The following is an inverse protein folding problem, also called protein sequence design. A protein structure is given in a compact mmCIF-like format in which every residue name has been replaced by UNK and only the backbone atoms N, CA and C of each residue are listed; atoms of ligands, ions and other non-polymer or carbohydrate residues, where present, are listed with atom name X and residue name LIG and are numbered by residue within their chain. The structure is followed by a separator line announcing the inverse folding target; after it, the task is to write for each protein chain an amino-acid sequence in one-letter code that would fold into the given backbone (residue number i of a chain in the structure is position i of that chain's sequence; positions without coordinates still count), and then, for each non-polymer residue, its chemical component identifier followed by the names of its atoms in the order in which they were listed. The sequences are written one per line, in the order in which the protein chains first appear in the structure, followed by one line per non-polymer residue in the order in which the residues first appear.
data_IF_837806553522
#
_entry.id   IF_837806553522
#
_cell.length_a   1.000
_cell.length_b   1.000
_cell.length_c   1.000
_cell.angle_alpha   90.00
_cell.angle_beta   90.00
_cell.angle_gamma   90.00
#
_symmetry.space_group_name_H-M   'P 1'
#
loop_
_entity.id
_entity.type
_entity.pdbx_description
1 polymer ?
#
# COMPACT_ATOMS: atom_id res chain seq x y z
N UNK A 1 1.07 -52.69 5.45
CA UNK A 1 1.36 -51.01 5.77
C UNK A 1 -0.74 -51.13 6.15
N UNK A 2 -1.21 -50.31 7.49
CA UNK A 2 -2.22 -49.57 6.65
C UNK A 2 -2.46 -48.19 6.01
N UNK A 3 -3.46 -48.64 5.16
CA UNK A 3 -3.82 -47.28 4.11
C UNK A 3 -5.26 -47.33 4.12
N UNK A 4 -5.99 -46.01 4.39
CA UNK A 4 -7.62 -46.40 4.68
C UNK A 4 -8.06 -45.78 3.67
N UNK A 5 -7.54 -44.68 2.72
CA UNK A 5 -8.22 -44.08 1.76
C UNK A 5 -7.74 -44.59 0.32
N UNK A 6 -6.06 -45.30 -0.05
CA UNK A 6 -6.12 -45.95 -1.26
C UNK A 6 -5.40 -44.65 -2.12
N UNK A 7 -4.13 -43.53 -1.30
CA UNK A 7 -3.60 -42.69 -2.17
C UNK A 7 -2.07 -43.64 -2.83
N UNK A 8 -1.89 -44.48 -1.31
CA UNK A 8 -0.56 -45.48 -1.82
C UNK A 8 0.68 -44.67 -0.36
N UNK A 9 0.35 -43.89 0.35
CA UNK A 9 0.74 -43.42 1.33
C UNK A 9 0.22 -44.64 2.54
N UNK A 10 0.58 -44.59 3.72
CA UNK A 10 -0.38 -45.37 4.38
C UNK A 10 -0.74 -44.66 6.09
N UNK A 11 -1.26 -44.85 7.08
CA UNK A 11 -1.87 -44.21 8.02
C UNK A 11 -0.48 -44.04 8.96
N UNK A 12 0.67 -44.47 8.71
CA UNK A 12 1.54 -44.38 9.70
C UNK A 12 2.09 -42.79 9.89
N UNK A 13 2.31 -42.60 8.15
CA UNK A 13 2.84 -41.77 7.34
C UNK A 13 1.94 -40.52 7.03
N UNK A 14 0.78 -40.70 6.84
CA UNK A 14 -0.26 -40.04 6.79
C UNK A 14 0.18 -38.74 7.89
N UNK A 15 0.13 -37.07 7.16
CA UNK A 15 0.12 -36.67 7.44
C UNK A 15 -1.40 -36.13 8.22
N UNK A 16 -2.27 -35.61 9.30
CA UNK A 16 -3.32 -35.42 9.71
C UNK A 16 -3.70 -34.58 9.01
N UNK A 17 -4.93 -33.92 7.89
CA UNK A 17 -5.00 -33.04 7.53
C UNK A 17 -5.57 -32.29 8.33
N UNK A 18 -4.92 -30.82 8.54
CA UNK A 18 -5.45 -29.71 9.25
C UNK A 18 -6.41 -29.00 8.21
N UNK A 19 -8.13 -29.41 9.09
CA UNK A 19 -8.93 -27.97 8.45
C UNK A 19 -8.20 -26.49 8.34
N UNK A 20 -7.29 -26.42 9.21
CA UNK A 20 -7.14 -24.84 9.59
C UNK A 20 -5.86 -24.83 8.17
N UNK A 21 -4.64 -25.90 7.49
CA UNK A 21 -4.12 -25.78 7.03
C UNK A 21 -4.21 -27.24 5.74
N UNK A 22 -4.97 -27.50 5.06
CA UNK A 22 -5.22 -28.46 4.42
C UNK A 22 -4.22 -28.91 3.26
N UNK A 23 -3.18 -27.94 3.18
CA UNK A 23 -2.18 -28.73 1.86
C UNK A 23 -0.98 -28.50 2.95
N UNK A 24 -0.92 -28.13 4.11
CA UNK A 24 0.44 -28.94 4.83
C UNK A 24 1.95 -28.15 4.98
N UNK A 25 1.48 -26.53 4.51
CA UNK A 25 2.45 -25.86 4.22
C UNK A 25 3.07 -24.77 4.85
N UNK A 26 2.23 -24.99 6.06
CA UNK A 26 2.65 -24.63 7.15
C UNK A 26 1.94 -23.05 7.19
N UNK A 27 0.77 -22.61 6.35
CA UNK A 27 0.41 -21.14 6.62
C UNK A 27 -1.06 -21.36 6.15
N UNK A 28 -1.74 -20.48 7.41
CA UNK A 28 -3.27 -20.86 7.47
C UNK A 28 -4.28 -20.76 6.61
N UNK A 29 -5.27 -21.05 5.93
CA UNK A 29 -6.15 -21.44 5.12
C UNK A 29 -6.56 -19.71 4.78
N UNK A 30 -6.62 -18.76 6.42
CA UNK A 30 -6.63 -17.17 6.20
C UNK A 30 -6.03 -16.19 5.83
N UNK A 31 -4.80 -17.08 5.62
CA UNK A 31 -3.43 -16.19 5.11
C UNK A 31 -2.58 -16.46 4.49
N UNK A 32 -3.01 -17.86 3.93
CA UNK A 32 -3.03 -18.39 2.08
C UNK A 32 -3.33 -18.03 1.04
N UNK A 33 -2.57 -17.92 0.12
CA UNK A 33 -3.07 -17.57 -1.39
C UNK A 33 -3.40 -18.66 -2.10
N UNK A 34 -2.78 -19.31 -2.06
CA UNK A 34 -3.05 -20.75 -2.82
C UNK A 34 -3.39 -21.97 -1.52
N UNK A 35 -5.02 -22.27 -1.05
CA UNK A 35 -5.66 -23.26 -0.36
C UNK A 35 -5.28 -24.09 -0.40
N UNK A 36 -5.05 -25.17 -1.81
CA UNK A 36 -5.01 -26.16 -2.02
C UNK A 36 -3.71 -26.39 -2.71
N UNK A 37 -2.86 -25.76 -2.70
CA UNK A 37 -1.48 -26.42 -2.84
C UNK A 37 -0.68 -25.62 -2.09
N UNK A 38 0.72 -26.59 -1.94
CA UNK A 38 1.55 -25.99 -0.81
C UNK A 38 2.08 -24.96 -1.75
N UNK A 39 2.73 -23.54 -1.11
CA UNK A 39 3.79 -22.66 -1.26
C UNK A 39 4.17 -22.11 -0.14
N UNK A 40 5.27 -22.57 0.82
CA UNK A 40 5.42 -22.07 2.32
C UNK A 40 6.09 -20.52 2.33
N UNK A 41 6.75 -19.99 0.92
CA UNK A 41 7.05 -18.67 0.56
C UNK A 41 5.76 -17.73 0.07
N UNK A 42 5.02 -18.23 -0.01
CA UNK A 42 3.58 -17.09 -0.12
C UNK A 42 4.02 -16.15 -1.27
N UNK A 43 5.06 -16.63 -2.28
CA UNK A 43 4.72 -15.95 -3.66
C UNK A 43 4.17 -15.96 -4.34
N UNK A 44 3.90 -14.14 -4.81
CA UNK A 44 2.64 -12.99 -5.85
C UNK A 44 3.34 -12.13 -6.02
N UNK A 45 3.81 -12.41 -7.12
CA UNK A 45 4.53 -11.40 -7.76
C UNK A 45 3.85 -9.75 -8.64
N UNK A 46 2.62 -10.63 -9.09
CA UNK A 46 1.73 -9.50 -9.63
C UNK A 46 0.53 -8.72 -8.58
N UNK A 47 0.68 -9.66 -7.02
CA UNK A 47 0.09 -9.02 -6.01
C UNK A 47 -1.25 -9.29 -6.45
N UNK A 48 -2.08 -10.21 -6.51
CA UNK A 48 -3.39 -9.89 -7.22
C UNK A 48 -4.54 -10.88 -5.89
N UNK A 49 -3.30 -11.32 -4.98
CA UNK A 49 -3.93 -12.14 -3.75
C UNK A 49 -3.83 -13.71 -4.15
N UNK A 50 -3.44 -14.45 -5.47
CA UNK A 50 -3.76 -15.70 -5.93
C UNK A 50 -1.70 -16.42 -5.67
N UNK A 51 -1.51 -17.05 -5.17
CA UNK A 51 -0.16 -17.47 -5.22
C UNK A 51 0.48 -17.38 -6.49
N UNK A 52 1.85 -17.47 -7.07
CA UNK A 52 2.74 -17.73 -8.02
C UNK A 52 2.59 -19.69 -8.08
N UNK A 53 2.37 -20.21 -6.87
CA UNK A 53 1.67 -21.99 -7.30
C UNK A 53 0.51 -22.11 -7.82
N UNK A 54 -0.38 -21.66 -7.30
CA UNK A 54 -1.98 -21.89 -8.27
C UNK A 54 -1.79 -20.32 -9.36
N UNK A 55 -1.39 -19.78 -9.36
CA UNK A 55 -1.77 -18.61 -10.40
C UNK A 55 -1.22 -19.26 -11.96
N UNK A 56 -2.38 -19.20 -12.92
CA UNK A 56 -1.65 -19.52 -14.31
C UNK A 56 -1.19 -18.33 -14.95
N UNK A 57 -1.61 -17.34 -14.22
CA UNK A 57 -1.03 -15.91 -14.88
C UNK A 57 -0.17 -14.68 -14.21
N UNK A 58 1.19 -15.68 -13.86
CA UNK A 58 2.15 -14.91 -12.73
C UNK A 58 2.87 -13.19 -13.55
N UNK A 59 2.52 -12.72 -14.43
CA UNK A 59 2.80 -11.73 -15.39
C UNK A 59 2.27 -10.75 -15.46
N UNK A 60 0.88 -10.20 -15.19
CA UNK A 60 -0.03 -9.23 -14.97
C UNK A 60 -0.40 -9.29 -13.98
N UNK A 61 -0.28 -7.63 -13.44
CA UNK A 61 -0.91 -6.92 -12.42
C UNK A 61 -2.38 -6.87 -12.78
N UNK A 62 -3.73 -7.51 -13.24
CA UNK A 62 -4.87 -7.12 -13.55
C UNK A 62 -4.51 -5.84 -14.24
N UNK A 63 -4.58 -5.38 -15.40
CA UNK A 63 -4.81 -4.07 -16.18
C UNK A 63 -6.23 -3.97 -16.19
N UNK A 64 -6.60 -4.32 -15.07
CA UNK A 64 -8.38 -3.81 -14.87
C UNK A 64 -8.00 -2.41 -14.21
N UNK A 65 -8.03 -1.74 -15.50
CA UNK A 65 -7.53 -0.11 -15.01
C UNK A 65 -8.58 0.60 -14.20
N UNK A 66 -7.92 1.21 -13.08
CA UNK A 66 -8.96 1.94 -12.54
C UNK A 66 -9.52 3.43 -13.18
N UNK A 67 -10.24 2.95 -14.37
CA UNK A 67 -10.63 4.25 -14.66
C UNK A 67 -12.07 4.43 -13.85
N UNK A 68 -12.12 4.69 -12.61
CA UNK A 68 -13.18 5.08 -12.37
C UNK A 68 -12.30 6.37 -12.40
N UNK A 69 -12.45 7.38 -12.56
CA UNK A 69 -12.52 9.23 -13.12
C UNK A 69 -12.68 9.80 -14.02
N UNK A 70 -13.49 9.11 -15.02
CA UNK A 70 -13.49 9.92 -15.65
C UNK A 70 -14.48 11.26 -14.85
N UNK A 71 -13.75 12.11 -13.89
CA UNK A 71 -14.48 13.64 -14.13
C UNK A 71 -14.68 13.38 -15.86
N UNK A 72 -15.00 13.34 -16.37
CA UNK A 72 -16.02 14.24 -17.33
C UNK A 72 -16.44 15.12 -16.74
N UNK A 73 -15.94 16.30 -16.12
CA UNK A 73 -16.13 17.70 -15.61
C UNK A 73 -17.82 18.10 -15.87
N UNK A 74 -18.66 17.49 -14.50
CA UNK A 74 -19.84 18.18 -14.43
C UNK A 74 -20.08 18.22 -12.68
N UNK A 75 -18.10 18.81 -12.21
CA UNK A 75 -18.65 19.93 -11.40
C UNK A 75 -19.35 21.13 -12.25
N UNK A 76 -20.09 21.21 -12.47
CA UNK A 76 -20.94 22.74 -12.78
C UNK A 76 -20.40 23.24 -11.48
N UNK A 77 -19.57 23.71 -11.16
CA UNK A 77 -18.37 24.87 -10.50
C UNK A 77 -19.33 25.85 -11.12
N UNK A 78 -20.81 26.06 -11.00
CA UNK A 78 -21.10 27.35 -11.14
C UNK A 78 -20.21 28.73 -9.79
N UNK A 79 -19.54 29.33 -10.99
CA UNK A 79 -19.19 30.24 -10.98
C UNK A 79 -19.35 31.46 -9.72
N UNK A 80 -18.73 31.08 -8.13
CA UNK A 80 -17.83 32.38 -7.81
C UNK A 80 -17.17 33.07 -8.12
N UNK A 81 -17.98 34.24 -9.09
CA UNK A 81 -17.37 35.21 -9.68
C UNK A 81 -16.30 35.44 -8.94
N UNK A 82 -14.71 35.88 -9.58
CA UNK A 82 -13.71 36.31 -9.33
C UNK A 82 -14.07 37.42 -8.18
N UNK A 83 -13.68 37.14 -7.37
CA UNK A 83 -12.43 38.38 -6.38
C UNK A 83 -11.42 38.28 -6.86
N UNK A 84 -11.08 39.42 -7.66
CA UNK A 84 -9.62 40.68 -8.49
C UNK A 84 -8.71 40.12 -7.05
N UNK A 85 -8.11 39.04 -6.92
CA UNK A 85 -6.92 39.06 -5.88
C UNK A 85 -6.14 40.32 -6.12
N UNK A 86 -5.88 41.64 -5.35
CA UNK A 86 -4.99 42.84 -5.33
C UNK A 86 -3.87 42.66 -5.18
N UNK A 87 -3.18 43.55 -5.62
CA UNK A 87 -1.41 43.75 -6.12
C UNK A 87 -1.03 43.58 -5.06
N UNK A 88 -0.09 42.53 -5.14
CA UNK A 88 0.90 42.07 -4.14
C UNK A 88 1.92 43.01 -3.97
N UNK A 89 2.11 44.05 -3.39
CA UNK A 89 2.84 45.20 -2.77
C UNK A 89 4.00 44.71 -2.32
N UNK A 90 5.20 44.06 -3.00
CA UNK A 90 6.51 44.05 -2.42
C UNK A 90 6.95 45.11 -1.73
N UNK A 91 7.72 44.84 -1.08
CA UNK A 91 8.81 45.60 0.05
C UNK A 91 8.30 46.58 1.18
N UNK A 92 8.90 45.90 2.39
CA UNK A 92 9.79 46.27 3.37
C UNK A 92 10.08 45.70 4.76
N UNK A 93 10.97 45.22 3.91
CA UNK A 93 12.46 44.23 4.77
C UNK A 93 13.35 45.21 5.27
N UNK A 94 12.70 46.45 6.34
CA UNK A 94 13.56 47.05 6.26
C UNK A 94 13.49 47.53 8.04
N UNK A 95 13.60 46.47 8.78
CA UNK A 95 13.68 46.49 9.98
C UNK A 95 15.06 46.37 10.28
N UNK A 96 16.42 47.91 9.74
CA UNK A 96 17.09 48.26 10.53
C UNK A 96 17.38 48.38 11.82
N UNK A 97 18.34 46.94 12.33
CA UNK A 97 19.85 47.72 12.92
C UNK A 97 19.68 48.51 14.42
N UNK A 98 18.88 47.90 15.80
CA UNK A 98 19.05 48.25 16.64
C UNK A 98 20.67 47.74 17.36
N UNK A 99 21.90 49.08 17.55
CA UNK A 99 22.97 48.57 18.45
C UNK A 99 22.28 49.37 19.51
N UNK A 100 22.24 48.36 20.39
CA UNK A 100 22.89 48.45 22.00
C UNK A 100 24.07 49.54 21.65
N UNK A 101 24.53 49.95 22.32
CA UNK A 101 26.08 50.70 23.40
C UNK A 101 25.67 52.02 23.29
N UNK A 102 25.12 52.70 25.26
CA UNK A 102 25.46 53.68 25.60
C UNK A 102 26.77 54.01 25.10
N UNK A 103 27.17 55.44 24.96
CA UNK A 103 28.23 56.15 25.19
C UNK A 103 27.84 57.55 25.18
N UNK A 104 27.29 58.32 26.09
CA UNK A 104 27.34 59.25 26.43
C UNK A 104 28.61 59.74 27.54
N UNK A 105 29.46 60.36 26.03
CA UNK A 105 30.87 60.74 26.49
C UNK A 105 31.04 61.80 28.11
N UNK A 106 31.71 61.34 28.85
CA UNK A 106 33.01 62.48 29.35
C UNK A 106 32.33 63.95 29.80
N UNK A 107 32.74 64.95 30.64
CA UNK A 107 33.36 66.30 30.68
C UNK A 107 34.18 66.15 32.27
N UNK A 108 35.12 65.52 32.54
CA UNK A 108 36.56 66.21 33.45
C UNK A 108 36.42 66.20 34.39
#
# INVERSE_FOLDING_TARGET
QADADGDGVGDACEDPVDPEDPDGDGVPRSEDNCEDVANPDQADVDRDGVGDACDDLITEPEAVEPEDFRVSGSHIGSDCSAAPDGPSAPLSWLVLLLPLVGLRRRRR
#
